data_IF_035543613452
#
_entry.id   IF_035543613452
#
_cell.length_a   1.000
_cell.length_b   1.000
_cell.length_c   1.000
_cell.angle_alpha   90.00
_cell.angle_beta   90.00
_cell.angle_gamma   90.00
#
_symmetry.space_group_name_H-M   'P 1'
#
loop_
_entity.id
_entity.type
_entity.pdbx_description
1 polymer ?
#
# COMPACT_ATOMS: atom_id res chain seq x y z
N UNK A 1 -18.31 -22.06 7.37
CA UNK A 1 -17.40 -21.59 6.63
C UNK A 1 -16.56 -20.68 7.46
N UNK A 2 -15.09 -20.68 8.37
CA UNK A 2 -14.73 -20.23 9.13
C UNK A 2 -14.42 -18.71 8.25
N UNK A 3 -14.92 -17.46 9.01
CA UNK A 3 -14.51 -16.16 8.13
C UNK A 3 -13.00 -16.09 8.75
N UNK A 4 -12.00 -16.42 7.94
CA UNK A 4 -10.34 -16.23 8.04
C UNK A 4 -10.19 -15.00 8.60
N UNK A 5 -9.68 -14.38 9.92
CA UNK A 5 -8.73 -12.89 9.82
C UNK A 5 -8.64 -12.37 8.13
N UNK A 6 -9.28 -11.15 8.56
CA UNK A 6 -8.54 -10.61 6.72
C UNK A 6 -10.02 -10.74 5.57
N UNK A 7 -11.10 -10.92 5.88
CA UNK A 7 -12.38 -11.21 5.17
C UNK A 7 -12.88 -9.76 4.86
N UNK A 8 -12.47 -8.51 5.49
CA UNK A 8 -12.80 -7.05 5.16
C UNK A 8 -11.68 -6.71 4.62
N UNK A 9 -11.65 -6.66 3.34
CA UNK A 9 -10.66 -5.91 2.25
C UNK A 9 -11.01 -4.24 2.32
N UNK A 10 -9.81 -3.42 2.40
CA UNK A 10 -10.02 -2.55 1.70
C UNK A 10 -9.38 -1.82 1.12
N UNK A 11 -9.73 -1.14 0.06
CA UNK A 11 -9.16 -0.37 -0.86
C UNK A 11 -8.51 0.93 -1.07
N UNK A 12 -7.39 1.83 -0.86
CA UNK A 12 -7.09 2.97 -0.77
C UNK A 12 -6.32 3.39 -2.37
N UNK A 13 -7.10 4.26 -2.58
CA UNK A 13 -6.30 5.16 -3.82
C UNK A 13 -6.69 6.68 -4.21
N UNK A 14 -6.01 7.40 -4.39
CA UNK A 14 -6.29 8.59 -5.20
C UNK A 14 -6.17 9.22 -6.59
N UNK A 15 -7.04 9.70 -6.67
CA UNK A 15 -7.22 10.65 -8.20
C UNK A 15 -7.25 11.81 -8.26
N UNK A 16 -6.41 12.36 -8.93
CA UNK A 16 -6.01 13.82 -9.85
C UNK A 16 -7.50 14.44 -10.25
N UNK A 17 -7.21 15.36 -10.13
CA UNK A 17 -8.82 16.24 -10.50
C UNK A 17 -8.56 17.75 -11.08
N UNK A 18 -8.34 17.51 -12.28
CA UNK A 18 -7.78 18.69 -12.80
C UNK A 18 -8.80 19.77 -12.71
N UNK A 19 -8.12 20.77 -12.43
CA UNK A 19 -9.13 22.53 -11.90
C UNK A 19 -8.76 22.96 -13.55
N UNK A 20 -9.55 23.54 -14.22
CA UNK A 20 -9.11 24.85 -15.65
C UNK A 20 -9.72 25.86 -15.07
N UNK A 21 -9.16 27.27 -15.97
CA UNK A 21 -9.29 28.15 -15.57
C UNK A 21 -8.71 29.01 -14.84
N UNK A 22 -9.66 30.62 -15.11
CA UNK A 22 -8.62 31.24 -14.31
C UNK A 22 -8.73 31.78 -12.84
N UNK A 23 -8.14 31.98 -11.96
CA UNK A 23 -8.05 31.49 -10.00
C UNK A 23 -8.13 30.04 -9.49
N UNK A 24 -7.50 29.74 -10.48
CA UNK A 24 -7.12 27.99 -9.46
C UNK A 24 -5.14 28.29 -9.61
N UNK A 25 -4.65 29.04 -10.35
CA UNK A 25 -3.27 29.26 -10.47
C UNK A 25 -2.47 28.68 -8.60
N UNK A 26 -3.38 28.88 -8.19
CA UNK A 26 -3.10 28.67 -6.49
C UNK A 26 -2.96 27.32 -6.10
N UNK A 27 -3.73 26.86 -6.67
CA UNK A 27 -3.66 24.88 -6.88
C UNK A 27 -2.64 24.26 -7.50
N UNK A 28 -1.97 25.06 -8.38
CA UNK A 28 -0.82 24.75 -8.96
C UNK A 28 0.06 23.96 -7.82
N UNK A 29 0.46 22.23 -8.64
CA UNK A 29 1.39 21.73 -8.28
C UNK A 29 2.77 21.93 -8.35
N UNK A 30 3.44 21.81 -7.59
CA UNK A 30 5.14 22.13 -7.71
C UNK A 30 6.15 22.00 -9.16
N UNK A 31 5.45 21.14 -9.64
CA UNK A 31 6.28 20.35 -11.17
C UNK A 31 5.11 21.36 -12.49
N UNK A 32 4.52 22.57 -12.00
CA UNK A 32 3.28 22.96 -13.00
C UNK A 32 2.51 21.63 -14.03
N UNK A 33 2.66 20.79 -13.53
CA UNK A 33 1.93 19.48 -14.22
C UNK A 33 0.73 19.41 -14.15
N UNK A 34 -0.23 19.74 -12.87
CA UNK A 34 -1.22 19.46 -12.81
C UNK A 34 -1.83 20.38 -11.33
N UNK A 35 -2.79 21.67 -12.01
CA UNK A 35 -3.41 22.63 -10.88
C UNK A 35 -4.64 21.80 -10.61
N UNK A 36 -5.12 21.38 -9.34
CA UNK A 36 -6.03 20.81 -9.21
C UNK A 36 -5.96 20.57 -7.51
N UNK A 37 -7.02 19.46 -7.75
CA UNK A 37 -7.45 18.67 -6.32
C UNK A 37 -6.76 17.20 -6.50
N UNK A 38 -6.72 16.76 -4.65
CA UNK A 38 -6.92 15.12 -5.36
C UNK A 38 -7.88 14.31 -4.33
N UNK A 39 -8.52 13.38 -4.61
CA UNK A 39 -9.52 12.83 -4.20
C UNK A 39 -8.46 11.47 -3.41
N UNK A 40 -8.64 11.01 -2.12
CA UNK A 40 -8.10 9.95 -1.89
C UNK A 40 -9.46 9.22 -1.03
N UNK A 41 -9.86 8.30 -1.81
CA UNK A 41 -11.06 7.16 -1.39
C UNK A 41 -10.49 5.84 -0.66
N UNK A 42 -10.93 5.27 0.62
CA UNK A 42 -11.47 4.03 0.88
C UNK A 42 -12.25 3.55 0.83
N UNK A 43 -12.42 2.16 -0.29
CA UNK A 43 -13.41 1.71 -0.42
C UNK A 43 -13.45 0.34 0.14
N UNK A 44 -14.93 -0.12 0.43
CA UNK A 44 -15.04 -1.26 0.57
C UNK A 44 -15.60 -1.98 -0.62
N UNK A 45 -14.79 -3.09 -0.97
CA UNK A 45 -14.91 -3.69 -2.48
C UNK A 45 -16.08 -4.64 -2.45
N UNK A 46 -16.37 -5.14 -1.55
CA UNK A 46 -17.58 -5.92 -1.39
C UNK A 46 -19.19 -5.61 -1.54
N UNK A 47 -18.97 -4.21 -0.89
CA UNK A 47 -20.01 -3.11 -0.85
C UNK A 47 -20.15 -2.10 -1.94
N UNK A 48 -18.83 -1.88 -3.06
CA UNK A 48 -18.52 -0.91 -3.56
C UNK A 48 -18.28 0.46 -2.93
N UNK A 49 -18.55 0.76 -2.02
CA UNK A 49 -18.92 2.07 -1.52
C UNK A 49 -17.79 2.16 -0.81
N UNK A 50 -17.37 3.50 -0.79
CA UNK A 50 -16.66 4.43 -0.22
C UNK A 50 -16.99 4.33 1.36
N UNK A 51 -16.18 4.37 1.88
CA UNK A 51 -16.32 4.36 3.62
C UNK A 51 -15.82 5.26 4.18
N UNK A 52 -14.79 6.04 3.43
CA UNK A 52 -13.76 7.64 3.96
C UNK A 52 -13.32 8.00 2.54
N UNK A 53 -12.85 9.28 2.87
CA UNK A 53 -12.33 10.09 1.58
C UNK A 53 -12.06 11.57 2.28
N UNK A 54 -11.14 11.81 1.52
CA UNK A 54 -10.40 12.69 2.10
C UNK A 54 -9.86 13.97 0.73
N UNK A 55 -9.91 14.63 0.73
CA UNK A 55 -9.88 16.09 -0.63
C UNK A 55 -8.41 17.02 -0.14
N UNK A 56 -7.74 16.70 -1.03
CA UNK A 56 -6.65 17.59 -0.79
C UNK A 56 -6.00 18.68 -1.90
N UNK A 57 -5.39 19.40 -2.25
CA UNK A 57 -4.38 20.01 -3.10
C UNK A 57 -3.28 19.03 -3.98
N UNK A 58 -3.69 18.91 -4.83
CA UNK A 58 -2.82 18.04 -5.84
C UNK A 58 -1.61 17.85 -5.60
N UNK A 59 -0.78 18.95 -4.49
CA UNK A 59 0.93 18.87 -4.44
C UNK A 59 0.79 17.88 -2.95
N UNK A 60 -0.43 17.85 -2.61
CA UNK A 60 -0.03 16.71 -1.39
C UNK A 60 0.39 15.57 -1.41
N UNK A 61 1.29 14.82 -1.16
CA UNK A 61 1.54 13.52 -1.47
C UNK A 61 0.39 12.32 -0.37
N UNK A 62 0.63 11.39 -0.96
CA UNK A 62 -0.40 10.11 -0.85
C UNK A 62 -0.45 9.70 0.70
N UNK A 63 1.08 9.77 0.94
CA UNK A 63 1.42 8.94 2.02
C UNK A 63 1.16 9.85 3.30
N UNK A 64 1.05 11.18 2.81
CA UNK A 64 0.46 12.37 4.02
C UNK A 64 -1.29 11.71 4.67
N UNK A 65 -1.82 11.45 3.93
CA UNK A 65 -3.94 11.10 3.56
C UNK A 65 -4.13 9.95 4.11
N UNK A 66 -2.85 9.02 4.61
CA UNK A 66 -2.75 7.55 5.29
C UNK A 66 -3.92 7.30 6.10
N UNK A 67 -3.94 8.35 7.48
CA UNK A 67 -4.67 8.66 8.12
C UNK A 67 -6.35 8.64 8.21
N UNK A 68 -7.03 8.70 6.57
CA UNK A 68 -8.02 8.12 6.58
C UNK A 68 -8.27 6.85 6.49
N UNK A 69 -7.10 5.69 6.53
CA UNK A 69 -7.73 4.38 7.16
C UNK A 69 -7.59 4.00 8.82
N UNK A 70 -8.21 4.31 9.25
CA UNK A 70 -8.63 4.10 10.69
C UNK A 70 -7.92 2.28 10.87
N UNK A 71 -7.06 2.03 11.57
CA UNK A 71 -6.31 0.67 11.55
C UNK A 71 -7.62 -0.02 12.03
N UNK A 72 -8.16 -1.24 11.29
CA UNK A 72 -8.75 -1.87 12.28
C UNK A 72 -8.33 -3.30 12.32
N UNK A 73 -9.27 -3.86 13.66
CA UNK A 73 -8.51 -5.25 13.72
C UNK A 73 -8.90 -6.49 12.64
N UNK A 74 -7.81 -7.01 12.14
CA UNK A 74 -8.80 -8.28 11.07
C UNK A 74 -8.64 -7.43 9.73
N UNK A 75 -8.77 -6.45 9.24
CA UNK A 75 -8.67 -5.63 8.34
C UNK A 75 -7.60 -5.87 7.64
N UNK A 76 -8.22 -6.04 6.36
CA UNK A 76 -6.76 -5.62 4.99
C UNK A 76 -6.95 -5.01 4.45
N UNK A 77 -6.36 -3.88 4.37
CA UNK A 77 -5.49 -2.37 3.36
C UNK A 77 -4.78 -2.96 2.04
N UNK A 78 -5.50 -2.43 1.21
CA UNK A 78 -4.60 -2.64 -0.57
C UNK A 78 -4.06 -1.42 -0.92
N UNK A 79 -3.23 -0.89 -1.07
CA UNK A 79 -2.43 0.68 -1.41
C UNK A 79 -1.62 0.47 -2.53
N UNK A 80 -1.52 1.45 -2.55
CA UNK A 80 -0.38 1.56 -4.14
C UNK A 80 1.21 2.13 -3.19
N UNK A 81 2.29 1.76 -3.72
CA UNK A 81 3.03 2.70 -3.20
C UNK A 81 3.48 3.62 -2.73
N UNK A 82 2.88 4.43 -3.47
CA UNK A 82 2.17 6.06 -2.98
C UNK A 82 2.05 6.17 -1.48
N UNK A 83 1.61 5.49 -1.04
CA UNK A 83 1.08 5.50 0.41
C UNK A 83 2.44 4.71 1.51
N UNK A 84 3.69 4.25 0.66
CA UNK A 84 4.43 3.67 1.43
C UNK A 84 5.38 4.54 2.37
N UNK A 85 4.84 3.82 3.65
CA UNK A 85 6.01 4.92 5.12
C UNK A 85 5.79 3.30 6.50
N UNK A 86 6.86 2.98 6.83
CA UNK A 86 7.39 2.04 7.01
C UNK A 86 6.57 1.98 8.73
N UNK A 87 6.84 3.47 9.11
CA UNK A 87 6.02 3.34 10.46
C UNK A 87 4.58 3.28 10.59
N UNK A 88 4.07 3.64 9.65
CA UNK A 88 2.72 3.52 9.21
C UNK A 88 2.07 2.23 9.32
N UNK A 89 3.19 1.45 8.44
CA UNK A 89 2.93 -0.49 8.45
C UNK A 89 3.44 -0.89 9.25
N UNK A 90 4.18 -0.40 10.63
CA UNK A 90 4.09 -0.68 11.97
C UNK A 90 3.13 -0.65 12.80
N UNK A 91 2.12 0.19 12.68
CA UNK A 91 1.25 0.34 13.38
C UNK A 91 -0.36 -0.32 12.93
N UNK A 92 -0.28 -0.30 11.48
CA UNK A 92 -0.78 -1.70 11.03
C UNK A 92 -0.83 -2.77 11.49
N UNK A 93 0.26 -3.20 11.85
CA UNK A 93 1.01 -4.55 12.35
C UNK A 93 0.62 -4.46 14.04
N UNK A 94 0.99 -3.23 14.87
CA UNK A 94 0.62 -3.14 15.71
C UNK A 94 -0.74 -3.57 16.65
N UNK A 95 -1.98 -2.68 15.45
CA UNK A 95 -3.72 -2.65 15.74
C UNK A 95 -4.16 -3.80 15.52
N UNK A 96 -3.30 -5.01 14.68
CA UNK A 96 -3.80 -6.32 14.41
C UNK A 96 -4.34 -6.33 12.80
N UNK A 97 -4.38 -4.99 12.00
CA UNK A 97 -4.69 -5.41 10.98
C UNK A 97 -3.37 -5.86 9.70
N UNK A 98 -3.79 -6.07 8.52
CA UNK A 98 -2.85 -6.78 7.24
C UNK A 98 -3.45 -5.67 6.69
N UNK A 99 -2.04 -5.78 5.46
CA UNK A 99 -2.23 -4.94 4.01
C UNK A 99 -1.03 -5.81 3.69
N UNK A 100 -1.59 -5.35 1.80
CA UNK A 100 -0.92 -5.60 0.67
C UNK A 100 -0.55 -4.35 0.14
N UNK A 101 1.05 -4.34 -0.46
CA UNK A 101 0.92 -3.08 -1.38
C UNK A 101 2.04 -3.56 -2.11
N UNK A 102 2.29 -2.57 -3.47
CA UNK A 102 3.87 -2.68 -3.96
C UNK A 102 5.14 -2.51 -3.40
N UNK A 103 5.78 -3.60 -2.99
CA UNK A 103 7.08 -2.69 -2.60
C UNK A 103 8.00 -2.35 -3.41
N UNK A 104 8.84 -1.17 -2.60
CA UNK A 104 9.77 -0.26 -3.56
C UNK A 104 10.87 -1.13 -3.66
N UNK A 105 11.34 -0.95 -5.50
CA UNK A 105 12.59 -1.66 -5.98
C UNK A 105 13.90 -1.54 -5.26
N UNK A 106 13.73 -0.68 -4.74
CA UNK A 106 15.32 0.01 -3.87
C UNK A 106 14.83 -0.32 -1.89
N UNK A 107 13.95 -1.18 -1.86
CA UNK A 107 13.73 -1.88 0.02
C UNK A 107 14.83 -2.16 0.13
N UNK A 108 15.79 -1.85 1.23
CA UNK A 108 16.66 -3.02 1.89
C UNK A 108 16.10 -3.78 2.63
N UNK A 109 16.44 -5.26 1.82
CA UNK A 109 15.51 -6.17 2.62
C UNK A 109 16.42 -7.44 2.53
N UNK A 110 16.69 -8.27 3.87
CA UNK A 110 17.43 -9.80 3.16
C UNK A 110 15.83 -10.68 3.00
N UNK A 111 15.98 -12.03 2.82
CA UNK A 111 15.17 -12.89 2.74
C UNK A 111 15.71 -13.95 4.01
N UNK A 112 14.40 -14.13 4.90
CA UNK A 112 14.88 -15.18 6.12
C UNK A 112 14.35 -16.23 5.76
N UNK A 113 13.37 -16.46 4.49
CA UNK A 113 13.29 -17.89 4.62
C UNK A 113 11.87 -17.95 3.46
N UNK A 114 12.26 -18.93 2.50
CA UNK A 114 11.10 -19.33 1.67
C UNK A 114 9.90 -20.11 1.64
N UNK A 115 9.19 -19.29 1.11
CA UNK A 115 7.94 -20.14 1.21
C UNK A 115 7.68 -21.25 -0.27
N UNK A 116 7.58 -22.46 -0.41
CA UNK A 116 7.00 -23.17 -1.64
C UNK A 116 5.34 -23.01 -1.80
N UNK A 117 5.64 -22.31 -2.96
CA UNK A 117 4.49 -21.51 -4.26
C UNK A 117 3.02 -22.33 -4.02
N UNK A 118 2.15 -22.07 -3.63
CA UNK A 118 0.97 -22.78 -3.59
C UNK A 118 0.81 -22.58 -5.27
N UNK A 119 0.35 -23.56 -5.90
CA UNK A 119 -0.27 -23.43 -7.43
C UNK A 119 -1.23 -22.91 -7.31
N UNK A 120 -1.98 -21.76 -7.54
CA UNK A 120 -3.24 -21.13 -8.21
C UNK A 120 -3.55 -21.67 -9.17
N UNK A 121 -4.64 -23.12 -9.58
CA UNK A 121 -5.13 -22.76 -10.72
C UNK A 121 -5.93 -21.71 -11.02
N UNK A 122 -5.79 -21.00 -12.59
CA UNK A 122 -6.74 -20.33 -13.54
C UNK A 122 -6.75 -19.01 -13.13
N UNK A 123 -5.52 -18.22 -13.22
CA UNK A 123 -5.82 -16.87 -13.44
C UNK A 123 -4.99 -16.22 -14.74
N UNK A 124 -4.12 -16.89 -15.41
CA UNK A 124 -2.64 -17.21 -15.90
C UNK A 124 -1.62 -16.36 -15.36
N UNK A 125 -1.48 -16.02 -14.09
CA UNK A 125 -0.59 -16.00 -13.02
C UNK A 125 0.26 -16.75 -12.59
N UNK A 126 1.66 -16.40 -12.34
CA UNK A 126 2.32 -17.68 -11.71
C UNK A 126 2.59 -17.00 -10.28
N UNK A 127 2.83 -17.28 -9.12
CA UNK A 127 3.88 -16.89 -8.27
C UNK A 127 5.08 -17.70 -8.48
N UNK A 128 5.63 -16.17 -8.89
CA UNK A 128 7.64 -16.61 -8.79
C UNK A 128 8.15 -16.95 -7.75
N UNK A 129 7.75 -15.98 -6.96
CA UNK A 129 8.67 -16.24 -5.29
C UNK A 129 7.17 -15.67 -4.11
N UNK A 130 7.73 -16.66 -3.23
CA UNK A 130 7.00 -16.69 -1.81
C UNK A 130 8.31 -16.60 -0.64
N UNK A 131 8.07 -15.63 0.13
CA UNK A 131 9.06 -15.16 0.97
C UNK A 131 8.78 -14.38 2.27
N UNK A 132 9.38 -14.88 3.12
CA UNK A 132 9.83 -14.21 4.64
C UNK A 132 10.78 -13.13 4.30
N UNK A 133 10.63 -11.63 4.30
CA UNK A 133 11.76 -10.98 4.38
C UNK A 133 12.12 -10.14 6.04
N UNK A 134 12.96 -9.34 5.99
CA UNK A 134 13.04 -8.44 6.73
C UNK A 134 13.69 -7.40 6.53
N UNK A 135 13.49 -6.12 6.89
CA UNK A 135 14.19 -4.61 6.62
C UNK A 135 14.87 -5.00 7.24
N UNK A 136 16.37 -4.68 6.59
CA UNK A 136 17.86 -4.65 7.32
C UNK A 136 18.32 -2.98 7.46
N UNK A 137 17.55 -2.29 6.89
CA UNK A 137 17.96 -0.43 6.77
C UNK A 137 17.09 0.20 8.04
N UNK A 138 18.59 0.60 9.10
CA UNK A 138 18.23 1.46 10.03
C UNK A 138 18.05 2.62 9.68
N UNK A 139 17.29 3.35 9.78
CA UNK A 139 17.10 5.01 9.10
C UNK A 139 17.73 5.33 10.56
N UNK A 140 18.30 6.63 9.80
CA UNK A 140 18.84 7.17 11.18
C UNK A 140 17.78 7.72 12.16
N UNK A 141 18.54 8.24 12.77
CA UNK A 141 17.93 8.88 14.88
C UNK A 141 16.81 10.00 14.54
N UNK A 142 16.93 10.70 13.18
CA UNK A 142 15.81 11.62 12.48
C UNK A 142 14.00 11.18 11.73
N UNK A 143 14.86 9.86 11.57
CA UNK A 143 13.62 8.93 11.09
C UNK A 143 13.79 7.76 11.19
N UNK A 144 13.03 6.99 12.53
CA UNK A 144 13.10 5.64 12.67
C UNK A 144 12.69 4.92 11.55
N UNK A 145 13.12 3.56 11.20
CA UNK A 145 12.52 2.48 10.52
C UNK A 145 11.55 1.63 11.57
N UNK A 146 10.47 1.81 11.91
CA UNK A 146 9.76 1.08 12.90
C UNK A 146 9.61 -0.24 12.29
N UNK A 147 9.72 -0.32 11.01
CA UNK A 147 9.89 -2.06 10.49
C UNK A 147 11.31 -2.57 10.80
N UNK A 148 12.12 -1.66 10.88
CA UNK A 148 13.36 -2.72 11.35
C UNK A 148 13.64 -3.67 11.71
N UNK A 149 13.53 -4.98 11.09
CA UNK A 149 13.57 -6.02 12.00
C UNK A 149 12.97 -6.78 11.98
N UNK A 150 11.26 -6.19 11.90
CA UNK A 150 9.93 -7.03 11.43
C UNK A 150 10.18 -7.55 10.45
N UNK A 151 9.25 -9.32 10.45
CA UNK A 151 9.26 -9.81 9.54
C UNK A 151 8.18 -9.47 8.46
N UNK A 152 7.57 -9.43 7.33
CA UNK A 152 7.06 -8.60 6.22
C UNK A 152 6.80 -10.35 5.18
N UNK A 153 5.93 -10.59 4.69
CA UNK A 153 5.92 -11.38 3.72
C UNK A 153 5.90 -11.04 2.21
N UNK A 154 7.02 -11.58 1.69
CA UNK A 154 6.85 -10.73 0.02
C UNK A 154 6.52 -11.83 -1.33
N UNK A 155 6.09 -11.58 -2.04
CA UNK A 155 5.62 -12.37 -3.40
C UNK A 155 5.55 -11.87 -4.53
N UNK A 156 6.03 -12.06 -5.42
CA UNK A 156 6.16 -12.23 -6.69
C UNK A 156 5.67 -12.77 -7.86
N UNK A 157 4.67 -11.69 -8.38
CA UNK A 157 4.16 -12.60 -9.67
C UNK A 157 3.94 -12.38 -10.87
N UNK A 158 4.31 -13.12 -12.06
CA UNK A 158 4.32 -13.08 -13.43
C UNK A 158 2.61 -12.53 -13.68
N UNK A 159 3.45 -11.66 -14.67
CA UNK A 159 1.67 -10.85 -15.48
C UNK A 159 2.63 -11.01 -17.02
N UNK A 160 1.66 -11.73 -18.09
CA UNK A 160 2.01 -11.35 -19.18
C UNK A 160 1.98 -10.60 -19.50
N UNK A 161 2.63 -10.38 -20.68
CA UNK A 161 3.66 -8.85 -20.97
C UNK A 161 3.76 -8.16 -20.73
N UNK A 162 3.75 -8.33 -19.17
CA UNK A 162 4.67 -6.60 -18.08
C UNK A 162 5.57 -7.21 -16.98
N UNK A 163 6.39 -6.54 -16.20
CA UNK A 163 7.24 -6.86 -15.89
C UNK A 163 6.32 -7.33 -14.16
N UNK A 164 7.09 -8.46 -13.71
CA UNK A 164 6.71 -9.09 -12.33
C UNK A 164 6.07 -8.23 -11.25
N UNK A 165 5.03 -8.44 -10.89
CA UNK A 165 4.52 -7.61 -10.09
C UNK A 165 4.93 -8.01 -8.11
N UNK A 166 5.42 -7.00 -7.47
CA UNK A 166 6.34 -7.37 -6.10
C UNK A 166 5.30 -6.71 -5.14
N UNK A 167 5.23 -7.50 -4.48
CA UNK A 167 4.26 -7.25 -3.45
C UNK A 167 4.95 -7.41 -1.98
N UNK A 168 4.26 -7.04 -1.12
CA UNK A 168 4.77 -6.76 0.24
C UNK A 168 3.37 -6.83 1.36
N UNK A 169 3.36 -7.67 1.84
CA UNK A 169 2.47 -7.89 2.79
C UNK A 169 2.57 -8.21 4.65
N UNK A 170 1.86 -8.17 5.54
CA UNK A 170 2.09 -8.68 6.82
C UNK A 170 1.29 -9.79 6.76
N UNK A 171 2.11 -10.88 6.92
CA UNK A 171 1.69 -12.14 7.15
C UNK A 171 1.95 -12.39 8.94
N UNK A 172 0.60 -13.52 9.12
CA UNK A 172 1.22 -14.06 9.94
C UNK A 172 1.94 -15.61 10.21
#
# INVERSE_FOLDING_TARGET
MRKQAGDLPYLLDSTPIALKGRGFDQWTGHNGRITGLKLHILMNPATGCPVAHSITDARVNDVDERHIMQPEKGATYVFDKGYCDYNWWAKLGEAGAYFVTRLKTNAAVEVVRHIKPTEHENTGETVLADEYIRFTHRQNSSRPNRCHGKILRRITVSRPGREPLVLGCVGN
#
